data_IF_421340094258
#
_entry.id   IF_421340094258
#
_cell.length_a   1.000
_cell.length_b   1.000
_cell.length_c   1.000
_cell.angle_alpha   90.00
_cell.angle_beta   90.00
_cell.angle_gamma   90.00
#
_symmetry.space_group_name_H-M   'P 1'
#
loop_
_entity.id
_entity.type
_entity.pdbx_description
1 polymer ?
#
# COMPACT_ATOMS: atom_id res chain seq x y z
N UNK A 1 16.01 6.62 6.21
CA UNK A 1 16.74 5.52 7.38
C UNK A 1 16.98 4.49 7.03
N UNK A 2 17.49 4.02 8.16
CA UNK A 2 18.31 2.66 8.06
C UNK A 2 17.78 1.14 7.69
N UNK A 3 17.98 0.51 6.27
CA UNK A 3 17.64 -0.43 6.41
C UNK A 3 16.88 -1.15 7.81
N UNK A 4 16.24 -1.99 7.50
CA UNK A 4 15.27 -2.73 8.38
C UNK A 4 14.11 -1.70 9.43
N UNK A 5 14.39 -0.57 9.42
CA UNK A 5 13.78 0.24 10.67
C UNK A 5 12.23 0.28 10.50
N UNK A 6 11.79 -0.48 9.45
CA UNK A 6 10.57 -0.89 9.75
C UNK A 6 9.48 -0.35 8.70
N UNK A 7 10.34 0.70 7.99
CA UNK A 7 9.94 1.72 6.84
C UNK A 7 8.69 1.29 5.70
N UNK A 8 9.20 -0.18 5.41
CA UNK A 8 8.10 -1.09 4.58
C UNK A 8 6.98 -1.65 4.99
N UNK A 9 7.57 -2.16 6.44
CA UNK A 9 6.14 -2.20 7.64
C UNK A 9 5.27 -1.25 7.17
N UNK A 10 5.37 -0.21 7.60
CA UNK A 10 4.71 0.99 7.94
C UNK A 10 4.27 1.04 6.52
N UNK A 11 4.29 1.13 5.87
CA UNK A 11 3.82 1.53 4.33
C UNK A 11 3.07 0.80 4.26
N UNK A 12 2.85 -0.43 4.20
CA UNK A 12 2.27 -2.09 3.96
C UNK A 12 0.98 -1.37 4.45
N UNK A 13 0.87 -0.90 5.84
CA UNK A 13 -0.61 -0.55 6.69
C UNK A 13 -1.39 0.25 5.35
N UNK A 14 -1.05 0.87 4.77
CA UNK A 14 -1.82 1.93 4.12
C UNK A 14 -2.62 1.33 3.10
N UNK A 15 -1.62 0.45 2.59
CA UNK A 15 -3.18 -0.25 1.30
C UNK A 15 -3.69 -1.61 2.20
N UNK A 16 -3.39 -1.74 3.42
CA UNK A 16 -4.16 -2.90 4.68
C UNK A 16 -3.46 -4.05 3.99
N UNK A 17 -2.28 -4.16 3.32
CA UNK A 17 -1.19 -5.50 3.65
C UNK A 17 -1.14 -6.13 4.73
N UNK A 18 -1.06 -5.38 5.36
CA UNK A 18 -1.26 -5.94 7.26
C UNK A 18 -2.03 -5.31 7.95
N UNK A 19 -3.01 -5.16 8.80
CA UNK A 19 -4.25 -4.59 9.74
C UNK A 19 -2.87 -4.22 10.91
N UNK A 20 -3.19 -3.06 11.61
CA UNK A 20 -2.50 -2.37 12.44
C UNK A 20 -3.00 -3.54 13.51
N UNK A 21 -2.32 -3.51 14.68
CA UNK A 21 -2.80 -4.48 16.28
C UNK A 21 -3.48 -3.77 16.97
N UNK A 22 -3.12 -2.31 16.93
CA UNK A 22 -3.07 -1.02 18.22
C UNK A 22 -3.55 0.28 17.18
N UNK A 23 -4.42 1.06 17.44
CA UNK A 23 -4.65 2.19 17.02
C UNK A 23 -5.33 2.08 15.22
N UNK A 24 -5.25 3.50 14.77
CA UNK A 24 -5.84 3.59 13.57
C UNK A 24 -5.08 4.01 12.05
N UNK A 25 -5.39 3.65 11.04
CA UNK A 25 -4.31 4.09 9.96
C UNK A 25 -6.01 4.80 8.98
N UNK A 26 -5.83 6.19 8.90
CA UNK A 26 -6.76 6.93 8.12
C UNK A 26 -6.08 7.38 6.86
N UNK A 27 -7.28 6.87 6.14
CA UNK A 27 -7.04 7.95 4.71
C UNK A 27 -7.97 8.74 4.47
N UNK A 28 -8.01 10.05 3.92
CA UNK A 28 -9.14 10.93 4.28
C UNK A 28 -9.47 11.01 5.56
N UNK A 29 -9.31 10.69 6.46
CA UNK A 29 -10.15 10.57 7.95
C UNK A 29 -10.66 9.32 8.17
N UNK A 30 -11.01 8.68 7.06
CA UNK A 30 -11.59 7.51 7.14
C UNK A 30 -10.38 6.12 7.61
N UNK A 31 -10.83 5.08 8.44
CA UNK A 31 -10.48 3.89 9.08
C UNK A 31 -10.01 3.16 7.40
N UNK A 32 -9.07 2.64 7.50
CA UNK A 32 -8.58 1.68 6.25
C UNK A 32 -9.37 0.38 6.42
N UNK A 33 -9.86 0.13 7.61
CA UNK A 33 -10.21 -1.22 7.30
C UNK A 33 -11.92 -1.37 7.80
N UNK A 34 -12.18 0.65 7.02
CA UNK A 34 -14.02 0.40 6.79
C UNK A 34 -14.16 1.02 5.46
N UNK A 35 -12.97 0.50 4.84
CA UNK A 35 -12.50 0.77 3.08
C UNK A 35 -13.62 -0.91 2.86
N UNK A 36 -14.12 -0.13 1.45
CA UNK A 36 -13.83 -1.85 0.60
C UNK A 36 -12.55 -1.41 0.08
N UNK A 37 -11.99 -2.38 -0.59
CA UNK A 37 -10.07 -3.04 -0.80
C UNK A 37 -9.99 -2.26 -2.39
N UNK A 38 -11.06 -2.18 -3.33
CA UNK A 38 -10.91 -1.60 -4.32
C UNK A 38 -11.04 -0.20 -4.37
N UNK A 39 -11.93 0.19 -4.07
CA UNK A 39 -11.97 1.85 -3.28
C UNK A 39 -10.50 2.23 -2.44
N UNK A 40 -10.36 1.46 -1.47
CA UNK A 40 -9.26 2.02 -1.24
C UNK A 40 -8.58 2.07 -2.32
N UNK A 41 -7.59 1.26 -2.86
CA UNK A 41 -7.08 1.26 -4.19
C UNK A 41 -6.79 1.97 -4.80
N UNK A 42 -8.07 2.14 -5.34
CA UNK A 42 -8.11 3.22 -6.63
C UNK A 42 -7.69 4.91 -5.95
N UNK A 43 -7.96 5.07 -4.42
CA UNK A 43 -7.08 5.88 -3.57
C UNK A 43 -6.24 6.17 -3.38
N UNK A 44 -5.08 5.22 -3.89
CA UNK A 44 -3.65 4.57 -3.42
C UNK A 44 -2.44 4.50 -4.46
N UNK A 45 -1.92 5.57 -5.49
CA UNK A 45 -0.75 5.17 -6.19
C UNK A 45 0.25 4.20 -5.20
N UNK A 46 0.01 3.08 -5.73
CA UNK A 46 1.31 1.95 -5.23
C UNK A 46 2.39 1.75 -6.07
N UNK A 47 3.63 2.84 -5.69
CA UNK A 47 5.08 2.51 -7.04
C UNK A 47 5.63 1.44 -5.50
N UNK A 48 5.88 0.07 -6.42
CA UNK A 48 7.01 -1.10 -5.37
C UNK A 48 7.87 -0.30 -5.58
N UNK A 49 9.29 -0.39 -4.32
CA UNK A 49 10.35 -0.67 -4.74
C UNK A 49 11.13 -1.63 -5.46
N UNK A 50 10.35 -2.98 -5.54
CA UNK A 50 10.88 -3.83 -6.26
C UNK A 50 10.04 -3.57 -7.81
N UNK A 51 10.21 -3.77 -8.43
CA UNK A 51 9.54 -3.77 -10.03
C UNK A 51 8.93 -5.15 -9.79
N UNK A 52 7.43 -5.09 -10.02
CA UNK A 52 6.83 -6.06 -10.64
C UNK A 52 6.76 -6.29 -11.69
N UNK A 53 7.82 -7.24 -12.40
CA UNK A 53 8.15 -7.63 -13.84
C UNK A 53 7.26 -8.07 -14.28
N UNK A 54 5.75 -8.13 -14.92
CA UNK A 54 4.84 -8.30 -15.68
C UNK A 54 5.84 -8.70 -17.04
N UNK A 55 5.51 -10.00 -17.24
CA UNK A 55 6.05 -10.50 -18.89
C UNK A 55 5.20 -10.30 -19.88
N UNK A 56 5.94 -8.84 -20.19
CA UNK A 56 5.04 -8.05 -21.01
C UNK A 56 5.51 -6.85 -21.67
N UNK A 57 5.19 -6.26 -22.66
CA UNK A 57 5.60 -4.72 -23.05
C UNK A 57 5.94 -4.22 -21.95
N UNK A 58 6.38 -2.61 -22.49
CA UNK A 58 6.81 -1.59 -21.45
C UNK A 58 4.82 -0.77 -21.62
N UNK A 59 4.71 -1.42 -22.71
CA UNK A 59 3.14 -0.70 -22.98
C UNK A 59 2.01 -1.64 -22.16
N UNK A 60 2.40 -2.96 -21.70
CA UNK A 60 1.49 -3.96 -20.71
C UNK A 60 1.72 -2.94 -19.32
N UNK A 61 2.68 -2.21 -19.11
CA UNK A 61 3.32 -2.13 -17.51
C UNK A 61 2.96 -1.00 -16.81
N UNK A 62 2.05 0.53 -17.87
CA UNK A 62 1.82 1.69 -17.14
C UNK A 62 0.33 1.57 -17.37
#
# INVERSE_FOLDING_TARGET
>A
GSTGSGKTTLMNLIPRFYDASEGEVLVDGVNVKEYDLEALYAKIGYVSQKAVMFTGTVADNV
#
